data_IF_171842650723
#
_entry.id   IF_171842650723
#
_cell.length_a   1.000
_cell.length_b   1.000
_cell.length_c   1.000
_cell.angle_alpha   90.00
_cell.angle_beta   90.00
_cell.angle_gamma   90.00
#
_symmetry.space_group_name_H-M   'P 1'
#
loop_
_entity.id
_entity.type
_entity.pdbx_description
1 polymer ?
#
# COMPACT_ATOMS: atom_id res chain seq x y z
N UNK A 1 -2.08 26.90 -8.64
CA UNK A 1 -3.08 27.24 -9.51
C UNK A 1 -4.08 27.12 -8.70
N UNK A 2 -5.35 28.00 -8.58
CA UNK A 2 -6.40 27.49 -8.23
C UNK A 2 -7.52 27.24 -8.90
N UNK A 3 -8.11 26.18 -9.07
CA UNK A 3 -9.25 26.08 -9.56
C UNK A 3 -10.15 27.08 -9.81
N UNK A 4 -10.57 27.74 -10.86
CA UNK A 4 -12.06 28.70 -11.24
C UNK A 4 -13.13 27.65 -11.41
N UNK A 5 -14.25 27.67 -10.02
CA UNK A 5 -14.99 26.98 -10.26
C UNK A 5 -16.28 28.52 -10.35
N UNK A 6 -16.80 28.05 -11.91
CA UNK A 6 -18.07 28.66 -12.50
C UNK A 6 -19.05 27.90 -12.12
N UNK A 7 -20.44 28.94 -11.11
CA UNK A 7 -21.55 28.61 -11.20
C UNK A 7 -22.08 29.06 -12.74
N UNK A 8 -23.14 27.92 -13.26
CA UNK A 8 -23.62 28.13 -13.80
C UNK A 8 -25.19 28.27 -13.59
N UNK A 9 -26.20 29.10 -13.96
CA UNK A 9 -27.50 29.33 -13.48
C UNK A 9 -28.40 29.37 -14.95
N UNK A 10 -29.23 28.30 -15.21
CA UNK A 10 -30.02 28.75 -16.15
C UNK A 10 -31.76 29.01 -15.65
N UNK A 11 -31.81 29.99 -15.90
CA UNK A 11 -33.33 31.03 -15.78
C UNK A 11 -34.27 30.25 -16.97
N UNK A 12 -35.05 29.53 -16.60
CA UNK A 12 -36.47 28.96 -17.17
C UNK A 12 -37.74 30.44 -16.92
N UNK A 13 -38.29 30.67 -18.24
CA UNK A 13 -39.37 31.62 -18.22
C UNK A 13 -40.42 31.04 -17.38
N UNK A 14 -40.99 29.56 -17.27
CA UNK A 14 -42.25 29.24 -16.88
C UNK A 14 -41.81 28.42 -15.71
N UNK A 15 -42.29 27.94 -14.75
CA UNK A 15 -42.24 27.40 -13.49
C UNK A 15 -42.44 25.57 -13.74
N UNK A 16 -41.64 25.05 -14.48
CA UNK A 16 -41.67 23.28 -13.88
C UNK A 16 -41.80 22.63 -13.04
N UNK A 17 -42.80 22.17 -12.55
CA UNK A 17 -43.15 20.97 -11.69
C UNK A 17 -41.56 20.16 -11.30
N UNK A 18 -40.95 20.96 -9.91
CA UNK A 18 -40.19 20.23 -9.51
C UNK A 18 -40.22 18.81 -9.49
N UNK A 19 -39.65 18.47 -10.43
CA UNK A 19 -39.20 16.62 -10.65
C UNK A 19 -37.76 16.48 -9.84
N UNK A 20 -37.57 16.49 -8.97
CA UNK A 20 -36.48 16.02 -8.46
C UNK A 20 -35.44 15.24 -9.28
N UNK A 21 -34.86 16.07 -10.34
CA UNK A 21 -33.83 15.36 -11.25
C UNK A 21 -33.24 13.82 -10.86
N UNK A 22 -33.25 12.97 -9.68
CA UNK A 22 -32.99 12.04 -9.18
C UNK A 22 -34.05 11.15 -9.34
N UNK A 23 -35.40 11.69 -9.43
CA UNK A 23 -36.70 10.77 -9.04
C UNK A 23 -37.28 10.59 -10.10
N UNK A 24 -36.89 10.80 -11.29
CA UNK A 24 -37.13 10.39 -12.75
C UNK A 24 -38.07 8.73 -12.64
N UNK A 25 -39.16 8.74 -12.34
CA UNK A 25 -39.70 7.35 -12.64
C UNK A 25 -39.62 6.96 -14.27
N UNK A 26 -38.44 6.78 -14.56
CA UNK A 26 -38.27 6.12 -15.94
C UNK A 26 -38.99 5.04 -15.96
N UNK A 27 -38.15 4.37 -17.11
CA UNK A 27 -38.76 2.74 -17.19
C UNK A 27 -37.38 2.18 -16.71
N UNK A 28 -37.68 1.22 -15.90
CA UNK A 28 -36.47 0.57 -14.52
C UNK A 28 -35.22 0.71 -15.49
N UNK A 29 -34.20 1.80 -14.32
CA UNK A 29 -33.38 2.46 -14.86
C UNK A 29 -32.35 0.52 -14.64
N UNK A 30 -31.83 -0.15 -15.86
CA UNK A 30 -31.24 -1.12 -16.08
C UNK A 30 -30.43 -1.15 -15.32
N UNK A 31 -29.86 -1.58 -13.82
CA UNK A 31 -28.87 -1.22 -13.22
C UNK A 31 -27.44 -1.18 -13.84
N UNK A 32 -26.70 -0.39 -13.62
CA UNK A 32 -25.10 -0.01 -14.59
C UNK A 32 -24.74 -1.55 -13.29
N UNK A 33 -23.99 -2.44 -13.95
CA UNK A 33 -23.58 -3.52 -13.55
C UNK A 33 -21.93 -2.91 -12.64
N UNK A 34 -22.17 -2.77 -11.43
CA UNK A 34 -21.05 -2.04 -10.54
C UNK A 34 -19.67 -2.60 -10.70
N UNK A 35 -19.90 -4.04 -11.44
CA UNK A 35 -18.22 -4.86 -12.16
C UNK A 35 -18.33 -4.88 -13.53
N UNK A 36 -19.06 -4.08 -14.25
CA UNK A 36 -19.27 -3.77 -16.01
C UNK A 36 -18.06 -3.19 -15.70
N UNK A 37 -17.77 -2.16 -15.54
CA UNK A 37 -16.45 -1.22 -15.85
C UNK A 37 -16.03 -0.04 -14.66
N UNK A 38 -14.38 0.17 -14.87
CA UNK A 38 -14.35 1.59 -14.12
C UNK A 38 -13.11 2.41 -15.02
N UNK A 39 -12.95 3.57 -15.21
CA UNK A 39 -12.40 4.04 -16.16
C UNK A 39 -10.91 3.96 -15.35
N UNK A 40 -10.25 3.55 -16.08
CA UNK A 40 -8.92 3.28 -15.73
C UNK A 40 -8.05 4.17 -14.85
N UNK A 41 -8.39 5.62 -15.30
CA UNK A 41 -7.51 6.38 -14.29
C UNK A 41 -8.15 6.48 -12.71
N UNK A 42 -9.04 6.51 -12.59
CA UNK A 42 -10.27 5.96 -11.54
C UNK A 42 -9.52 4.72 -10.63
N UNK A 43 -9.35 3.57 -11.48
CA UNK A 43 -8.88 2.37 -10.87
C UNK A 43 -7.25 2.40 -10.92
N UNK A 44 -6.64 3.48 -11.03
CA UNK A 44 -5.21 3.49 -11.13
C UNK A 44 -4.84 4.47 -9.74
N UNK A 45 -5.44 5.22 -9.53
CA UNK A 45 -5.90 6.40 -8.21
C UNK A 45 -6.40 5.75 -6.72
N UNK A 46 -7.17 4.11 -7.68
CA UNK A 46 -7.63 3.59 -5.82
C UNK A 46 -6.44 2.52 -5.72
N UNK A 47 -6.12 2.08 -6.53
CA UNK A 47 -4.77 1.04 -6.26
C UNK A 47 -3.77 2.15 -5.81
N UNK A 48 -2.81 2.83 -6.03
CA UNK A 48 -2.03 3.46 -5.88
C UNK A 48 -2.90 4.47 -3.95
N UNK A 49 -3.61 5.01 -4.31
CA UNK A 49 -4.29 4.89 -2.87
C UNK A 49 -4.26 3.70 -1.79
N UNK A 50 -4.75 2.74 -2.17
CA UNK A 50 -4.33 1.38 -1.37
C UNK A 50 -2.88 1.30 -1.20
N UNK A 51 -2.03 1.79 -2.02
CA UNK A 51 -0.48 1.48 -1.77
C UNK A 51 -0.11 2.02 -0.97
N UNK A 52 -0.17 3.72 -1.23
CA UNK A 52 0.61 4.89 0.01
C UNK A 52 0.27 4.34 1.41
N UNK A 53 -1.16 4.24 1.30
CA UNK A 53 -1.46 4.04 2.80
C UNK A 53 -0.97 3.26 3.91
N UNK A 54 -0.61 1.70 3.21
CA UNK A 54 -0.13 0.43 3.91
C UNK A 54 1.71 0.99 3.58
N UNK A 55 2.14 1.40 2.83
CA UNK A 55 3.07 1.84 3.40
C UNK A 55 3.67 2.88 4.13
N UNK A 56 2.87 4.14 4.33
CA UNK A 56 2.73 5.13 5.20
C UNK A 56 2.34 4.28 6.76
N UNK A 57 1.78 3.43 6.59
CA UNK A 57 1.10 2.67 8.24
C UNK A 57 2.24 1.78 8.33
N UNK A 58 3.11 0.81 7.74
CA UNK A 58 4.38 0.30 7.99
C UNK A 58 5.45 1.01 8.71
N UNK A 59 5.52 2.06 7.97
CA UNK A 59 6.82 3.05 7.88
C UNK A 59 6.55 3.70 9.54
N UNK A 60 5.31 4.13 9.82
CA UNK A 60 4.61 5.11 11.04
C UNK A 60 4.86 3.96 11.77
N UNK A 61 4.38 2.18 12.16
CA UNK A 61 4.35 1.73 12.91
C UNK A 61 6.18 1.36 13.21
N UNK A 62 6.63 1.19 12.65
CA UNK A 62 8.63 0.70 12.17
C UNK A 62 8.73 2.11 13.10
N UNK A 63 8.85 3.50 12.79
CA UNK A 63 9.08 4.67 13.46
C UNK A 63 8.66 4.66 14.83
N UNK A 64 7.38 3.75 15.17
CA UNK A 64 7.20 4.03 16.56
C UNK A 64 7.51 3.08 17.29
N UNK A 65 8.00 1.48 16.76
CA UNK A 65 8.72 0.29 17.33
C UNK A 65 10.39 1.31 17.79
N UNK A 66 10.97 1.99 16.78
CA UNK A 66 12.37 2.63 16.79
C UNK A 66 12.47 3.35 18.04
N UNK A 67 10.97 4.22 18.22
CA UNK A 67 11.29 5.00 19.41
C UNK A 67 10.72 4.89 20.49
N UNK A 68 10.00 3.63 20.98
CA UNK A 68 9.84 3.18 22.08
C UNK A 68 11.23 2.14 22.48
N UNK A 69 12.05 1.56 21.34
CA UNK A 69 13.08 1.20 22.19
C UNK A 69 14.48 2.19 22.35
N UNK A 70 14.57 3.04 21.32
CA UNK A 70 15.15 4.25 22.13
C UNK A 70 14.97 5.25 23.63
N UNK A 71 13.41 4.98 23.73
CA UNK A 71 13.11 5.48 25.19
C UNK A 71 14.05 4.65 26.01
N UNK A 72 13.69 3.61 25.73
CA UNK A 72 14.14 2.41 27.06
C UNK A 72 15.70 2.06 26.65
N UNK A 73 16.20 2.36 25.75
CA UNK A 73 18.03 2.13 25.97
C UNK A 73 18.60 3.09 25.37
N UNK A 74 18.31 4.39 24.86
CA UNK A 74 18.31 5.52 24.29
C UNK A 74 20.05 6.34 25.27
N UNK A 75 19.95 5.55 26.44
CA UNK A 75 20.83 6.21 27.55
C UNK A 75 22.23 5.42 27.51
N UNK A 76 22.58 4.28 26.66
CA UNK A 76 23.63 4.09 26.41
C UNK A 76 24.17 2.63 27.01
N UNK A 77 23.47 2.56 28.50
CA UNK A 77 23.50 1.69 29.87
C UNK A 77 23.73 0.10 29.27
N UNK A 78 22.54 -0.44 28.16
CA UNK A 78 22.82 -1.89 27.41
C UNK A 78 22.94 -2.08 26.27
N UNK A 79 24.35 -2.77 26.10
CA UNK A 79 25.12 -2.77 24.89
C UNK A 79 23.79 -3.56 23.74
N UNK A 80 23.05 -4.84 24.10
CA UNK A 80 22.20 -5.64 23.85
C UNK A 80 20.68 -4.30 23.21
N UNK A 81 20.81 -3.16 23.69
CA UNK A 81 19.29 -2.59 23.30
C UNK A 81 19.47 -1.84 22.30
N UNK A 82 21.11 -1.19 22.70
CA UNK A 82 21.96 -0.36 21.51
C UNK A 82 22.24 -0.98 20.45
N UNK A 83 22.37 -2.40 20.21
CA UNK A 83 22.55 -2.33 19.02
C UNK A 83 21.34 -3.24 18.63
N UNK A 84 20.69 -3.41 19.16
CA UNK A 84 18.98 -3.84 18.68
C UNK A 84 18.45 -2.58 17.65
N UNK A 85 18.74 -1.51 18.50
CA UNK A 85 18.31 0.08 18.10
C UNK A 85 19.15 0.31 17.06
N UNK A 86 19.96 0.58 16.66
CA UNK A 86 21.13 0.33 15.24
C UNK A 86 20.34 -0.30 14.21
N UNK A 87 20.24 -1.99 14.31
CA UNK A 87 19.25 -2.48 13.88
C UNK A 87 18.10 -2.00 12.91
N UNK A 88 17.03 -1.54 14.35
CA UNK A 88 16.00 -1.03 13.51
C UNK A 88 15.94 0.25 13.22
N UNK A 89 17.01 1.09 13.35
CA UNK A 89 17.47 2.18 12.42
C UNK A 89 17.79 2.35 11.47
N UNK A 90 18.45 1.01 11.04
CA UNK A 90 18.94 0.82 9.69
C UNK A 90 17.96 0.03 8.79
N UNK A 91 17.27 -0.54 10.01
CA UNK A 91 15.79 -1.09 8.69
C UNK A 91 15.09 -0.08 8.56
N UNK A 92 14.42 1.34 9.05
CA UNK A 92 13.65 2.31 8.96
C UNK A 92 14.58 3.33 7.61
N UNK A 93 15.59 3.44 8.07
CA UNK A 93 16.96 4.17 6.59
C UNK A 93 16.35 3.38 5.71
N UNK A 94 16.72 2.00 5.00
CA UNK A 94 16.53 1.11 4.44
C UNK A 94 14.89 1.13 3.64
N UNK A 95 14.03 1.12 4.30
CA UNK A 95 13.02 0.91 4.00
C UNK A 95 12.16 2.43 3.47
N UNK A 96 12.69 3.53 4.12
CA UNK A 96 12.46 5.03 3.92
C UNK A 96 13.01 5.36 2.10
N UNK A 97 14.03 4.52 2.02
CA UNK A 97 14.92 4.81 0.32
C UNK A 97 15.77 5.71 0.64
N UNK A 98 16.54 6.37 -0.35
CA UNK A 98 17.42 7.08 -0.38
C UNK A 98 16.73 8.74 0.14
N UNK A 99 17.25 9.12 0.22
CA UNK A 99 16.98 11.06 0.43
C UNK A 99 15.45 11.11 1.35
N UNK A 100 14.89 9.72 1.69
CA UNK A 100 13.73 9.79 2.33
C UNK A 100 12.29 9.63 1.06
N UNK A 101 12.95 9.26 -0.19
CA UNK A 101 11.98 9.17 -1.23
C UNK A 101 10.62 8.32 -0.38
N UNK A 102 10.85 7.35 0.41
CA UNK A 102 9.74 6.75 0.54
C UNK A 102 8.87 7.30 2.01
N UNK A 103 9.46 8.48 2.54
CA UNK A 103 8.97 8.75 4.09
C UNK A 103 7.90 8.58 3.98
N UNK A 104 6.96 8.89 5.40
CA UNK A 104 5.69 8.67 5.97
C UNK A 104 5.12 9.77 5.11
N UNK A 105 5.64 11.20 5.30
CA UNK A 105 5.22 12.84 4.76
C UNK A 105 4.75 12.34 3.10
N UNK A 106 5.85 11.84 2.49
CA UNK A 106 5.88 11.45 1.34
C UNK A 106 4.58 10.26 0.32
N UNK A 107 4.86 9.60 1.34
CA UNK A 107 3.62 8.49 1.28
C UNK A 107 2.37 9.13 1.64
N UNK A 108 1.86 9.71 2.63
CA UNK A 108 0.65 10.49 3.13
C UNK A 108 0.23 11.59 1.73
N UNK A 109 1.10 12.63 0.80
CA UNK A 109 1.06 13.35 0.09
C UNK A 109 0.60 12.52 -1.02
N UNK A 110 1.49 11.60 -1.20
CA UNK A 110 0.50 10.74 -2.57
C UNK A 110 -0.49 10.03 -2.52
N UNK A 111 -0.96 9.23 -1.17
CA UNK A 111 -2.09 9.19 -0.97
C UNK A 111 -3.14 9.68 -0.85
N UNK A 112 -2.64 11.15 -0.31
CA UNK A 112 -4.14 12.33 -0.37
C UNK A 112 -3.95 12.90 -1.65
N UNK A 113 -2.86 12.77 -2.66
CA UNK A 113 -3.63 12.85 -3.72
C UNK A 113 -3.76 12.23 -4.66
N UNK A 114 -4.07 10.95 -4.52
CA UNK A 114 -4.63 9.37 -5.10
C UNK A 114 -6.30 9.95 -4.56
N UNK A 115 -6.03 10.69 -3.27
CA UNK A 115 -7.90 10.48 -2.70
C UNK A 115 -8.52 11.78 -3.62
N UNK A 116 -7.59 12.55 -3.60
CA UNK A 116 -7.89 13.75 -4.01
C UNK A 116 -8.83 13.29 -5.90
N UNK A 117 -8.01 12.74 -6.43
CA UNK A 117 -8.17 12.14 -7.61
C UNK A 117 -9.63 11.72 -8.00
N UNK A 118 -9.83 10.85 -6.92
CA UNK A 118 -11.06 9.70 -6.63
C UNK A 118 -12.11 10.27 -6.03
N UNK A 119 -12.45 11.73 -5.59
CA UNK A 119 -12.78 12.30 -4.55
C UNK A 119 -14.96 11.95 -4.89
N UNK A 120 -14.90 11.86 -5.77
CA UNK A 120 -16.23 11.16 -5.95
C UNK A 120 -17.03 9.71 -5.76
N UNK A 121 -15.71 8.81 -5.77
CA UNK A 121 -15.74 7.58 -5.46
C UNK A 121 -15.83 7.16 -3.42
N UNK A 122 -15.16 8.26 -2.93
CA UNK A 122 -15.13 8.61 -1.74
C UNK A 122 -16.47 9.40 -0.84
N UNK A 123 -16.75 8.54 0.42
CA UNK A 123 -17.24 9.21 1.45
C UNK A 123 -17.24 10.61 1.90
N UNK A 124 -18.06 11.46 2.48
CA UNK A 124 -17.94 12.18 3.42
C UNK A 124 -16.91 11.76 5.00
N UNK A 125 -17.48 10.59 4.98
CA UNK A 125 -16.64 10.02 6.37
C UNK A 125 -15.11 9.95 6.26
N UNK A 126 -14.76 9.34 4.70
CA UNK A 126 -13.68 9.00 4.41
C UNK A 126 -12.52 10.32 4.21
N UNK A 127 -13.56 11.90 3.86
CA UNK A 127 -12.45 12.91 3.89
C UNK A 127 -12.63 13.59 5.65
N UNK A 128 -13.42 13.14 6.88
CA UNK A 128 -12.94 13.09 8.24
C UNK A 128 -11.83 12.34 8.68
N UNK A 129 -11.47 11.36 7.98
CA UNK A 129 -10.21 10.41 8.25
C UNK A 129 -9.31 11.06 7.72
N UNK A 130 -9.07 11.44 6.47
CA UNK A 130 -8.23 12.02 5.19
C UNK A 130 -8.04 13.83 5.90
N UNK A 131 -8.37 14.72 6.48
CA UNK A 131 -8.24 16.27 7.13
C UNK A 131 -7.19 16.05 8.42
N UNK A 132 -7.74 14.90 9.17
CA UNK A 132 -6.25 14.74 10.51
C UNK A 132 -5.10 14.03 9.79
N UNK A 133 -4.69 13.36 8.34
CA UNK A 133 -3.36 13.09 7.75
C UNK A 133 -2.88 13.90 7.06
N UNK A 134 -3.55 15.31 6.70
CA UNK A 134 -2.75 16.44 5.94
C UNK A 134 -2.57 17.37 6.82
N UNK A 135 -3.03 17.63 8.09
CA UNK A 135 -2.63 18.53 9.07
C UNK A 135 -0.90 17.77 9.52
N UNK A 136 -1.21 16.27 9.86
CA UNK A 136 -0.02 15.99 10.36
C UNK A 136 1.32 15.65 9.60
N UNK A 137 1.27 15.91 8.63
CA UNK A 137 2.20 16.05 7.57
C UNK A 137 3.55 16.70 7.96
N UNK A 138 3.33 18.27 7.56
CA UNK A 138 4.35 19.10 8.76
C UNK A 138 4.57 19.03 9.75
N UNK A 139 4.19 17.84 10.32
CA UNK A 139 4.84 17.82 12.08
C UNK A 139 5.86 16.86 11.69
N UNK A 140 5.60 15.90 11.02
CA UNK A 140 6.66 14.54 10.69
C UNK A 140 7.50 15.23 9.61
N UNK A 141 7.59 16.15 9.09
CA UNK A 141 8.60 16.95 8.42
C UNK A 141 9.53 17.67 9.50
N UNK A 142 9.30 18.07 10.73
CA UNK A 142 10.43 18.81 11.47
C UNK A 142 11.28 17.56 11.63
N UNK A 143 12.88 18.25 11.94
CA UNK A 143 14.01 17.72 12.41
C UNK A 143 13.16 17.60 14.01
N UNK A 144 13.87 15.95 14.27
CA UNK A 144 13.79 15.01 15.34
C UNK A 144 14.08 16.06 16.61
N UNK A 145 15.45 16.70 16.56
CA UNK A 145 15.82 17.46 17.61
C UNK A 145 14.87 18.55 18.27
N UNK A 146 13.55 18.92 17.78
CA UNK A 146 12.72 20.40 17.53
C UNK A 146 11.45 19.70 18.23
N UNK A 147 11.46 17.60 18.08
CA UNK A 147 9.83 17.16 17.88
C UNK A 147 9.21 16.84 19.00
N UNK A 148 10.41 16.00 19.68
CA UNK A 148 9.74 15.26 21.21
C UNK A 148 8.08 14.51 21.17
N UNK A 149 8.02 15.01 22.13
CA UNK A 149 6.37 14.18 22.03
C UNK A 149 5.42 15.02 21.19
N UNK A 150 5.37 16.56 20.32
CA UNK A 150 4.73 16.58 19.19
C UNK A 150 4.77 15.19 18.00
N UNK A 151 6.14 14.62 17.52
CA UNK A 151 5.94 13.83 16.63
C UNK A 151 5.64 12.13 17.39
N UNK A 152 5.57 12.17 18.10
CA UNK A 152 4.65 10.85 18.89
C UNK A 152 3.19 11.02 18.27
N UNK A 153 2.58 12.52 18.77
CA UNK A 153 1.35 12.69 18.42
C UNK A 153 1.28 12.78 17.32
N UNK A 154 1.60 13.07 16.20
CA UNK A 154 1.74 12.79 14.84
C UNK A 154 1.70 11.55 14.21
N UNK A 155 2.57 10.81 14.92
CA UNK A 155 2.66 9.27 14.44
C UNK A 155 1.51 8.48 15.21
N UNK A 156 0.89 8.86 16.03
CA UNK A 156 -0.48 8.22 16.54
C UNK A 156 -1.94 8.79 16.00
N UNK A 157 -1.59 9.92 15.36
CA UNK A 157 -2.99 10.60 14.61
C UNK A 157 -2.45 9.70 13.46
N UNK A 158 -1.65 9.71 12.77
CA UNK A 158 -1.48 8.88 11.14
C UNK A 158 -1.82 7.80 11.33
N UNK A 159 -1.73 6.66 12.53
CA UNK A 159 -1.83 5.29 12.91
C UNK A 159 -3.86 5.01 12.68
N UNK A 160 -4.21 5.96 14.09
CA UNK A 160 -5.77 6.23 14.01
C UNK A 160 -6.33 6.42 12.42
N UNK A 161 -5.87 7.28 11.84
CA UNK A 161 -6.27 8.04 10.73
C UNK A 161 -6.51 6.64 9.80
N UNK A 162 -5.02 5.88 9.57
CA UNK A 162 -5.23 4.94 9.00
C UNK A 162 -5.93 3.39 8.73
N UNK A 163 -5.93 3.44 10.30
CA UNK A 163 -7.00 2.57 10.50
C UNK A 163 -8.75 2.67 10.40
N UNK A 164 -8.89 3.86 10.81
CA UNK A 164 -9.88 4.18 10.39
C UNK A 164 -10.39 4.45 9.09
N UNK A 165 -9.54 4.49 8.27
CA UNK A 165 -10.24 5.25 6.53
C UNK A 165 -9.86 2.69 6.22
N UNK A 166 -9.11 1.91 6.81
CA UNK A 166 -9.13 1.04 6.80
C UNK A 166 -10.48 0.21 6.95
N UNK A 167 -11.09 0.86 8.01
CA UNK A 167 -12.35 0.54 8.67
C UNK A 167 -13.37 0.95 7.45
N UNK A 168 -13.63 2.35 7.05
CA UNK A 168 -14.85 2.27 6.08
C UNK A 168 -14.30 1.60 4.99
N UNK A 169 -13.05 1.72 4.46
CA UNK A 169 -13.32 0.46 2.82
C UNK A 169 -13.99 -0.58 2.93
N UNK A 170 -14.16 -1.07 4.11
CA UNK A 170 -14.48 -2.37 5.00
C UNK A 170 -15.90 -2.51 4.80
N UNK A 171 -16.33 -1.26 5.82
CA UNK A 171 -17.63 -1.28 6.21
C UNK A 171 -18.66 -0.65 5.07
N UNK A 172 -17.70 0.96 4.56
CA UNK A 172 -18.96 1.79 3.67
C UNK A 172 -18.63 1.52 2.37
N UNK A 173 -17.21 0.74 1.59
CA UNK A 173 -17.29 0.67 0.31
C UNK A 173 -18.17 -0.16 0.25
N UNK A 174 -19.15 -0.23 -1.51
CA UNK A 174 -19.34 -1.46 -2.23
C UNK A 174 -18.25 -2.01 -2.29
N UNK A 175 -18.27 -3.54 -2.71
CA UNK A 175 -17.48 -4.61 -3.17
C UNK A 175 -17.26 -4.53 -4.50
N UNK A 176 -17.72 -3.22 -5.67
CA UNK A 176 -16.92 -3.31 -7.27
C UNK A 176 -15.79 -3.24 -7.55
N UNK A 177 -15.33 -3.14 -8.46
CA UNK A 177 -14.34 -3.01 -9.34
C UNK A 177 -13.11 -1.94 -8.39
N UNK A 178 -13.79 -0.86 -7.97
CA UNK A 178 -12.90 0.30 -7.49
C UNK A 178 -12.11 -0.35 -6.16
N UNK A 179 -13.25 -0.87 -5.39
CA UNK A 179 -12.76 -1.42 -4.25
C UNK A 179 -11.62 -2.28 -4.05
N UNK A 180 -11.69 -3.64 -5.61
CA UNK A 180 -10.86 -4.42 -5.29
C UNK A 180 -9.56 -4.12 -6.03
N UNK A 181 -9.64 -2.79 -6.32
CA UNK A 181 -8.44 -2.24 -6.94
C UNK A 181 -7.62 -1.98 -5.78
N UNK A 182 -8.29 -1.09 -5.24
CA UNK A 182 -8.01 -0.40 -3.29
C UNK A 182 -7.79 -1.39 -2.83
N UNK A 183 -8.39 -2.64 -2.57
CA UNK A 183 -7.78 -3.56 -1.71
C UNK A 183 -6.33 -4.53 -1.79
N UNK A 184 -6.55 -4.68 -3.69
CA UNK A 184 -5.33 -5.42 -3.93
C UNK A 184 -4.27 -4.78 -4.00
N UNK A 185 -4.21 -3.56 -4.07
CA UNK A 185 -2.92 -2.11 -4.08
C UNK A 185 -2.43 -2.66 -2.52
N UNK A 186 -3.63 -2.80 -1.22
CA UNK A 186 -3.21 -2.59 -0.03
C UNK A 186 -2.43 -4.09 0.26
N UNK A 187 -3.28 -5.12 0.16
CA UNK A 187 -2.63 -5.95 -0.17
C UNK A 187 -0.91 -6.60 -0.58
N UNK A 188 -1.08 -6.03 -1.85
CA UNK A 188 0.28 -5.86 -2.05
C UNK A 188 1.60 -5.29 -1.72
N UNK A 189 1.14 -3.84 -0.79
CA UNK A 189 1.88 -3.20 -0.47
C UNK A 189 2.43 -3.07 0.95
N UNK A 190 1.09 -4.10 1.54
CA UNK A 190 1.52 -5.08 3.47
C UNK A 190 2.39 -5.99 2.53
N UNK A 191 2.08 -6.94 1.57
CA UNK A 191 3.45 -7.86 1.25
C UNK A 191 5.04 -7.61 1.44
N UNK A 192 4.86 -6.60 0.74
CA UNK A 192 6.22 -6.26 0.39
C UNK A 192 6.60 -5.51 1.30
N UNK A 193 6.01 -4.54 2.28
CA UNK A 193 6.48 -3.87 3.37
C UNK A 193 6.92 -4.96 4.50
N UNK A 194 6.06 -5.96 4.52
CA UNK A 194 6.39 -7.02 5.50
C UNK A 194 8.07 -7.79 5.15
N UNK A 195 7.85 -8.07 3.96
CA UNK A 195 9.48 -8.79 3.43
C UNK A 195 10.15 -8.12 3.25
N UNK A 196 10.37 -6.55 3.17
CA UNK A 196 11.07 -5.69 3.06
C UNK A 196 11.66 -5.65 4.91
N UNK A 197 10.58 -5.37 6.07
CA UNK A 197 10.54 -5.46 7.37
C UNK A 197 12.01 -6.93 7.65
N UNK A 198 11.11 -8.02 7.28
CA UNK A 198 12.16 -9.23 7.25
C UNK A 198 13.36 -9.42 6.80
N UNK A 199 13.63 -9.10 5.61
CA UNK A 199 14.98 -8.48 5.01
C UNK A 199 16.00 -8.02 5.81
N UNK A 200 15.32 -6.63 6.57
CA UNK A 200 16.19 -6.06 6.54
C UNK A 200 16.33 -5.91 8.59
N UNK A 201 15.97 -6.60 8.87
CA UNK A 201 16.22 -7.15 10.41
C UNK A 201 16.39 -8.41 10.88
N UNK A 202 16.57 -9.45 9.91
CA UNK A 202 16.45 -11.18 10.19
C UNK A 202 17.05 -12.05 9.05
N UNK A 203 17.31 -11.57 7.94
CA UNK A 203 18.52 -12.30 7.48
C UNK A 203 19.92 -12.32 7.81
N UNK A 204 20.25 -11.43 8.73
CA UNK A 204 21.24 -11.51 9.70
C UNK A 204 21.46 -11.78 11.00
N UNK A 205 21.67 -12.81 11.58
CA UNK A 205 21.79 -13.06 12.92
C UNK A 205 22.52 -12.46 13.79
N UNK A 206 22.31 -12.09 15.46
CA UNK A 206 22.92 -11.01 16.34
C UNK A 206 23.19 -12.13 17.49
N UNK A 207 23.35 -11.65 18.73
CA UNK A 207 23.76 -12.45 19.67
C UNK A 207 22.36 -12.39 20.20
N UNK A 208 21.98 -13.59 21.00
CA UNK A 208 20.44 -14.19 21.28
C UNK A 208 19.86 -12.80 22.29
N UNK A 209 20.42 -12.03 22.80
CA UNK A 209 19.93 -10.79 23.67
C UNK A 209 19.21 -9.92 22.95
N UNK A 210 20.17 -9.74 21.18
CA UNK A 210 20.08 -8.70 20.42
C UNK A 210 18.55 -9.01 19.41
N UNK A 211 18.70 -10.64 18.97
CA UNK A 211 18.06 -10.55 18.25
C UNK A 211 16.27 -10.94 19.13
N UNK A 212 16.78 -11.56 20.00
CA UNK A 212 15.21 -11.09 20.54
C UNK A 212 14.71 -9.93 20.87
N UNK A 213 14.84 -8.82 21.39
CA UNK A 213 14.48 -7.61 21.43
C UNK A 213 14.57 -7.22 19.88
N UNK A 214 15.18 -7.49 18.55
CA UNK A 214 14.75 -7.35 16.70
C UNK A 214 13.79 -7.67 17.08
N UNK A 215 13.41 -9.26 17.08
CA UNK A 215 12.31 -9.97 17.08
C UNK A 215 10.38 -9.44 17.80
N UNK A 216 10.82 -9.21 19.07
CA UNK A 216 9.62 -8.18 20.06
C UNK A 216 9.53 -7.01 19.07
N UNK A 217 10.13 -6.48 18.43
CA UNK A 217 10.06 -4.78 17.74
C UNK A 217 9.17 -5.18 16.00
N UNK A 218 9.65 -6.14 15.62
CA UNK A 218 9.51 -6.46 14.30
C UNK A 218 7.66 -6.94 14.62
N UNK A 219 7.56 -7.84 15.81
CA UNK A 219 6.70 -8.04 16.02
C UNK A 219 5.00 -6.82 16.21
N UNK A 220 5.57 -6.09 16.97
CA UNK A 220 5.32 -5.11 17.29
C UNK A 220 4.94 -4.12 16.26
N UNK A 221 6.14 -3.59 15.23
CA UNK A 221 5.93 -2.97 14.50
C UNK A 221 4.65 -3.81 13.25
N UNK A 222 4.60 -5.05 12.89
CA UNK A 222 4.32 -6.01 12.53
C UNK A 222 2.28 -6.26 12.89
N UNK A 223 2.44 -5.50 13.96
CA UNK A 223 0.75 -5.87 14.96
C UNK A 223 0.52 -7.29 14.78
N UNK A 224 1.25 -8.04 15.58
CA UNK A 224 1.57 -9.33 15.96
C UNK A 224 2.05 -9.72 17.11
N UNK A 225 2.52 -8.40 17.86
CA UNK A 225 2.93 -9.19 19.37
C UNK A 225 1.76 -9.71 20.15
N UNK A 226 0.98 -9.27 20.37
CA UNK A 226 -0.30 -9.73 21.21
C UNK A 226 -0.47 -11.25 21.01
N UNK A 227 -1.27 -11.40 19.35
CA UNK A 227 -1.60 -12.88 18.77
C UNK A 227 -0.15 -13.59 19.47
N UNK A 228 1.31 -13.26 19.57
CA UNK A 228 2.28 -14.14 19.69
C UNK A 228 2.50 -14.43 21.11
N UNK A 229 1.95 -13.42 21.62
CA UNK A 229 1.95 -13.49 23.40
C UNK A 229 1.50 -14.86 24.01
N UNK A 230 -0.15 -14.51 22.85
CA UNK A 230 -1.22 -15.70 23.57
C UNK A 230 -0.86 -16.67 23.08
N UNK A 231 -0.18 -16.69 21.95
CA UNK A 231 -0.21 -18.44 20.88
C UNK A 231 0.67 -18.94 21.28
N UNK A 232 2.50 -18.50 21.75
CA UNK A 232 3.66 -19.29 21.91
C UNK A 232 3.81 -19.11 23.36
N UNK A 233 3.28 -18.13 23.92
CA UNK A 233 3.86 -17.71 25.55
C UNK A 233 5.13 -18.38 26.27
N UNK A 234 6.00 -17.74 25.20
CA UNK A 234 7.87 -17.67 25.27
C UNK A 234 8.01 -16.77 24.68
N UNK A 235 9.16 -16.13 24.99
CA UNK A 235 10.26 -15.55 24.27
C UNK A 235 10.28 -15.62 23.06
N UNK A 236 10.36 -14.50 22.37
CA UNK A 236 10.12 -13.98 20.57
C UNK A 236 11.40 -15.66 20.20
N UNK A 237 11.49 -16.34 19.24
CA UNK A 237 12.46 -17.21 18.89
C UNK A 237 11.68 -17.10 17.01
N UNK A 238 13.34 -16.80 16.49
CA UNK A 238 12.66 -16.57 15.07
C UNK A 238 11.28 -17.46 14.23
N UNK A 239 11.52 -19.09 14.43
CA UNK A 239 11.30 -19.84 13.88
C UNK A 239 9.60 -20.00 14.36
N UNK A 240 8.87 -19.43 15.06
CA UNK A 240 7.63 -19.03 15.19
C UNK A 240 7.36 -17.52 15.13
N UNK A 241 8.70 -16.89 14.78
CA UNK A 241 8.01 -15.46 14.14
C UNK A 241 7.83 -15.54 13.08
N UNK A 242 8.67 -16.25 12.33
CA UNK A 242 8.33 -16.65 10.91
C UNK A 242 7.27 -17.04 10.33
N UNK A 243 6.84 -18.32 11.43
CA UNK A 243 5.61 -19.24 11.28
C UNK A 243 4.28 -18.01 11.45
N UNK A 244 4.10 -17.65 12.25
CA UNK A 244 3.13 -16.18 12.53
C UNK A 244 3.04 -15.86 11.29
N UNK A 245 4.62 -14.52 11.12
CA UNK A 245 4.38 -13.46 10.38
C UNK A 245 4.42 -14.00 8.62
N UNK A 246 4.57 -15.29 8.05
CA UNK A 246 4.96 -15.47 6.78
C UNK A 246 3.76 -16.24 6.35
N UNK A 247 3.75 -17.78 7.56
CA UNK A 247 2.58 -18.77 7.22
C UNK A 247 1.54 -19.05 7.33
N UNK A 248 1.26 -17.78 8.77
CA UNK A 248 -0.19 -18.42 9.29
C UNK A 248 -1.06 -17.89 8.96
N UNK A 249 -2.09 -18.15 7.69
CA UNK A 249 -3.30 -18.10 6.60
C UNK A 249 -4.58 -17.23 8.27
N UNK A 250 -4.55 -17.25 9.46
CA UNK A 250 -5.47 -17.03 10.33
C UNK A 250 -4.73 -15.69 10.94
N UNK A 251 -3.98 -15.21 10.61
CA UNK A 251 -3.08 -13.98 11.48
C UNK A 251 -3.35 -13.08 9.99
N UNK A 252 -4.18 -11.91 10.14
CA UNK A 252 -4.55 -10.79 9.30
C UNK A 252 -2.83 -9.96 8.37
N UNK A 253 -1.98 -10.27 9.17
CA UNK A 253 -0.47 -9.68 9.01
C UNK A 253 -0.11 -10.69 8.86
N UNK A 254 0.09 -11.67 8.40
CA UNK A 254 0.92 -12.81 7.97
C UNK A 254 0.69 -12.77 6.05
N UNK A 255 2.01 -12.83 5.73
CA UNK A 255 1.88 -13.04 4.26
C UNK A 255 1.23 -14.18 3.32
N UNK A 256 1.00 -15.08 4.27
CA UNK A 256 0.40 -15.97 3.21
C UNK A 256 -1.52 -15.49 3.74
N UNK A 257 -1.61 -14.55 4.56
CA UNK A 257 -3.38 -14.15 4.53
C UNK A 257 -3.33 -13.10 3.20
N UNK A 258 -2.47 -12.19 3.22
CA UNK A 258 -2.34 -11.37 2.39
C UNK A 258 -2.37 -12.20 0.74
N UNK A 259 -1.08 -12.69 0.45
CA UNK A 259 -1.82 -13.56 -0.36
C UNK A 259 -2.56 -13.95 -1.00
N UNK A 260 -3.28 -14.79 -0.30
CA UNK A 260 -4.71 -15.39 -0.13
C UNK A 260 -6.05 -14.05 -0.79
N UNK A 261 -5.79 -13.25 0.03
CA UNK A 261 -7.06 -11.63 -0.44
C UNK A 261 -6.48 -10.95 -1.75
N UNK A 262 -5.19 -11.03 -1.89
CA UNK A 262 -4.58 -10.49 -3.33
C UNK A 262 -5.33 -11.83 -4.02
N UNK A 263 -5.09 -12.96 -4.62
CA UNK A 263 -5.46 -13.92 -5.41
C UNK A 263 -7.09 -13.58 -5.37
N UNK A 264 -7.82 -13.74 -4.33
CA UNK A 264 -9.46 -13.11 -4.30
C UNK A 264 -9.78 -12.39 -4.98
N UNK A 265 -8.92 -10.40 -5.01
CA UNK A 265 -9.12 -9.71 -5.19
C UNK A 265 -8.70 -9.68 -7.07
N UNK A 266 -7.75 -9.65 -7.63
CA UNK A 266 -7.36 -10.38 -8.35
C UNK A 266 -7.84 -10.98 -9.50
N UNK A 267 -8.69 -12.19 -8.91
CA UNK A 267 -9.40 -13.06 -9.42
C UNK A 267 -10.93 -12.56 -9.87
N UNK A 268 -11.29 -11.60 -9.28
CA UNK A 268 -12.31 -10.87 -9.04
C UNK A 268 -12.65 -9.31 -10.30
N UNK A 269 -11.31 -9.70 -10.72
CA UNK A 269 -10.81 -8.56 -11.87
C UNK A 269 -11.18 -8.69 -13.21
N UNK A 270 -11.94 -7.80 -13.98
CA UNK A 270 -12.78 -8.18 -15.08
C UNK A 270 -11.18 -9.00 -16.02
N UNK A 271 -11.36 -10.03 -16.88
CA UNK A 271 -10.16 -10.49 -17.80
C UNK A 271 -10.43 -9.45 -19.39
N UNK A 272 -9.67 -9.11 -20.20
CA UNK A 272 -10.00 -8.81 -21.29
C UNK A 272 -9.30 -10.22 -22.25
N UNK A 273 -8.59 -10.59 -22.26
CA UNK A 273 -8.46 -11.72 -23.20
C UNK A 273 -9.03 -13.78 -22.40
N UNK A 274 -8.70 -14.81 -23.19
CA UNK A 274 -9.50 -16.11 -23.02
C UNK A 274 -8.27 -16.89 -22.08
N UNK A 275 -7.12 -16.25 -21.88
CA UNK A 275 -6.05 -16.80 -21.38
C UNK A 275 -6.64 -17.07 -19.85
N UNK A 276 -6.05 -18.50 -19.58
CA UNK A 276 -6.25 -18.66 -18.22
C UNK A 276 -6.32 -18.37 -17.18
N UNK A 277 -4.87 -17.79 -16.92
CA UNK A 277 -4.22 -17.00 -15.69
C UNK A 277 -3.52 -15.90 -16.47
N UNK A 278 -4.21 -14.57 -16.09
CA UNK A 278 -3.08 -13.72 -16.42
C UNK A 278 -1.76 -13.32 -15.80
N UNK A 279 -1.31 -12.76 -16.72
CA UNK A 279 0.24 -12.69 -16.03
C UNK A 279 0.14 -12.21 -14.32
N UNK A 280 -0.39 -11.29 -13.45
CA UNK A 280 -0.13 -10.63 -12.67
C UNK A 280 -0.81 -12.28 -11.33
N UNK A 281 -1.88 -12.85 -11.56
CA UNK A 281 -2.74 -14.34 -11.46
C UNK A 281 -1.11 -14.92 -10.72
N UNK A 282 -0.70 -15.25 -12.34
CA UNK A 282 0.58 -16.44 -12.15
C UNK A 282 1.49 -16.05 -11.18
N UNK A 283 1.91 -14.91 -11.64
CA UNK A 283 2.94 -14.32 -10.52
C UNK A 283 2.52 -14.11 -8.78
N UNK A 284 1.59 -13.90 -8.60
CA UNK A 284 0.88 -14.43 -7.34
C UNK A 284 0.56 -15.18 -6.52
N UNK A 285 0.21 -16.54 -8.15
CA UNK A 285 0.55 -17.95 -7.79
C UNK A 285 1.87 -18.77 -7.40
N UNK A 286 2.63 -17.94 -8.37
CA UNK A 286 4.20 -18.75 -7.88
C UNK A 286 4.57 -18.30 -6.55
N UNK A 287 4.15 -16.93 -6.20
CA UNK A 287 4.70 -16.41 -5.20
C UNK A 287 4.12 -17.01 -3.64
N UNK A 288 2.83 -17.59 -4.07
CA UNK A 288 1.89 -18.25 -2.91
C UNK A 288 2.80 -19.88 -2.78
N UNK A 289 2.62 -20.07 -3.93
CA UNK A 289 3.49 -21.28 -4.37
C UNK A 289 4.73 -21.45 -3.35
N UNK A 290 5.67 -20.27 -3.38
CA UNK A 290 6.83 -20.44 -2.63
C UNK A 290 6.82 -20.12 -1.35
N UNK A 291 5.73 -19.50 -0.93
CA UNK A 291 6.02 -19.60 0.41
C UNK A 291 5.36 -21.02 1.21
N UNK A 292 4.02 -21.33 0.42
CA UNK A 292 3.35 -22.69 0.84
C UNK A 292 4.82 -23.96 1.19
N UNK A 293 5.65 -23.81 0.23
CA UNK A 293 6.82 -24.99 0.10
C UNK A 293 7.68 -24.70 1.46
N UNK A 294 7.77 -23.17 1.77
CA UNK A 294 9.11 -23.08 2.68
C UNK A 294 8.89 -23.44 4.66
N UNK A 295 9.82 -24.11 4.42
CA UNK A 295 10.26 -24.80 6.11
C UNK A 295 11.29 -24.14 7.07
N UNK A 296 10.31 -23.81 7.68
CA UNK A 296 10.46 -22.46 8.76
C UNK A 296 11.38 -23.15 9.64
N UNK A 297 12.16 -24.71 10.11
CA UNK A 297 12.84 -25.13 10.56
C UNK A 297 14.42 -24.79 9.74
N UNK A 298 14.57 -24.98 8.60
CA UNK A 298 15.39 -24.56 7.63
C UNK A 298 15.57 -23.38 7.08
N UNK A 299 14.42 -22.25 7.22
CA UNK A 299 14.79 -20.73 7.44
C UNK A 299 15.62 -20.16 8.15
N UNK A 300 15.63 -20.67 9.56
CA UNK A 300 16.36 -20.14 10.64
C UNK A 300 17.68 -20.70 10.59
N UNK A 301 18.28 -21.28 9.97
CA UNK A 301 19.48 -22.05 9.82
C UNK A 301 20.65 -20.29 9.41
N UNK A 302 21.82 -20.27 10.38
CA UNK A 302 22.49 -19.21 9.50
C UNK A 302 23.85 -20.07 9.18
N UNK A 303 25.00 -19.34 8.33
CA UNK A 303 26.00 -19.43 8.42
C UNK A 303 26.74 -19.34 9.29
N UNK A 304 28.03 -19.58 8.49
CA UNK A 304 29.51 -19.35 9.38
C UNK A 304 29.58 -17.73 9.95
N UNK A 305 28.88 -17.06 9.35
CA UNK A 305 28.74 -15.52 9.27
C UNK A 305 27.66 -15.06 9.90
N UNK A 306 27.10 -16.01 10.04
CA UNK A 306 25.54 -15.53 10.57
C UNK A 306 24.25 -14.93 9.76
N UNK A 307 24.52 -15.46 8.06
CA UNK A 307 23.79 -15.11 7.09
C UNK A 307 22.78 -15.96 7.30
N UNK A 308 21.62 -15.83 6.98
CA UNK A 308 20.48 -16.50 6.71
C UNK A 308 19.84 -17.21 5.29
N UNK A 309 21.08 -17.81 4.12
CA UNK A 309 20.47 -17.78 3.25
C UNK A 309 19.36 -17.95 2.81
N UNK A 310 18.76 -19.29 3.19
CA UNK A 310 17.08 -19.74 2.37
C UNK A 310 16.11 -18.82 2.78
N UNK A 311 16.06 -17.91 4.34
CA UNK A 311 15.42 -17.09 4.55
C UNK A 311 15.55 -15.85 3.68
N UNK A 312 17.35 -15.61 3.12
CA UNK A 312 17.06 -14.62 1.92
C UNK A 312 16.57 -14.62 0.47
N UNK A 313 16.59 -16.03 0.42
CA UNK A 313 16.35 -16.29 -1.04
C UNK A 313 14.92 -16.20 -1.02
N UNK A 314 14.45 -16.79 -0.22
CA UNK A 314 13.09 -16.90 -0.14
C UNK A 314 12.18 -15.53 0.16
N UNK A 315 12.74 -14.39 0.62
CA UNK A 315 12.17 -13.32 0.65
C UNK A 315 12.96 -12.31 -0.56
N UNK A 316 13.67 -13.01 -1.15
CA UNK A 316 14.25 -12.07 -2.79
C UNK A 316 13.68 -12.80 -3.72
N UNK A 317 12.84 -14.20 -3.52
CA UNK A 317 11.60 -14.38 -4.59
C UNK A 317 10.79 -14.10 -4.71
N UNK A 318 9.72 -13.76 -3.90
CA UNK A 318 8.61 -13.62 -3.09
C UNK A 318 8.50 -12.15 -3.36
N UNK A 319 9.53 -11.12 -3.35
CA UNK A 319 9.46 -9.95 -3.34
C UNK A 319 9.51 -9.52 -5.14
N UNK A 320 10.28 -10.25 -5.67
CA UNK A 320 10.74 -9.78 -6.86
C UNK A 320 9.39 -10.73 -7.80
N UNK A 321 8.38 -11.75 -7.45
CA UNK A 321 7.55 -11.65 -8.15
C UNK A 321 6.44 -11.43 -7.80
N UNK A 322 6.30 -10.46 -6.32
CA UNK A 322 5.18 -9.41 -5.74
C UNK A 322 5.30 -8.03 -7.00
N UNK A 323 6.62 -7.72 -6.84
CA UNK A 323 6.97 -6.10 -7.69
C UNK A 323 6.52 -6.51 -9.44
N UNK A 324 6.91 -7.56 -9.88
CA UNK A 324 6.53 -8.14 -11.34
C UNK A 324 4.51 -8.23 -11.22
N UNK A 325 4.56 -8.89 -9.85
CA UNK A 325 2.66 -8.58 -10.14
C UNK A 325 2.38 -7.25 -10.25
N UNK A 326 2.50 -6.08 -9.70
CA UNK A 326 2.50 -4.97 -9.59
C UNK A 326 2.50 -4.41 -10.73
N UNK A 327 3.39 -4.37 -11.24
CA UNK A 327 4.00 -4.21 -13.26
C UNK A 327 3.11 -4.46 -13.52
N UNK A 328 2.37 -6.05 -13.89
CA UNK A 328 1.62 -6.58 -14.85
C UNK A 328 0.26 -6.05 -14.08
N UNK A 329 -0.10 -5.54 -13.16
CA UNK A 329 -1.25 -5.08 -12.74
C UNK A 329 -1.37 -3.74 -13.50
N UNK A 330 -0.35 -2.74 -13.65
CA UNK A 330 -0.13 -1.56 -13.99
C UNK A 330 -0.56 -1.37 -15.34
N UNK A 331 0.70 -2.68 -16.04
CA UNK A 331 0.40 -2.82 -17.78
C UNK A 331 -0.97 -2.96 -18.36
N UNK A 332 -1.47 -4.09 -17.27
CA UNK A 332 -2.71 -4.88 -17.82
C UNK A 332 -4.29 -4.17 -17.82
N UNK A 333 -4.38 -3.39 -16.77
CA UNK A 333 -5.40 -2.64 -16.16
C UNK A 333 -5.62 -0.57 -16.63
N UNK A 334 -4.07 -0.74 -16.28
CA UNK A 334 -3.91 1.01 -16.36
C UNK A 334 -3.67 1.40 -18.06
N UNK A 335 -3.69 1.49 -18.44
CA UNK A 335 -3.12 1.58 -19.96
C UNK A 335 -3.24 2.83 -20.33
N UNK A 336 -2.05 3.86 -20.23
CA UNK A 336 -1.89 5.11 -20.66
C UNK A 336 -2.45 5.20 -22.30
N UNK A 337 -3.23 5.49 -23.05
CA UNK A 337 -3.57 5.81 -24.05
C UNK A 337 -2.69 6.84 -24.54
N UNK A 338 -1.35 6.90 -24.99
CA UNK A 338 -0.94 8.05 -25.71
C UNK A 338 -2.10 8.82 -26.44
N UNK A 339 -1.90 10.24 -26.47
CA UNK A 339 -2.93 10.36 -27.43
C UNK A 339 -2.33 10.41 -28.96
N UNK A 340 -2.34 9.30 -29.73
CA UNK A 340 -2.20 9.91 -31.21
C UNK A 340 -2.43 11.02 -32.15
N UNK A 341 -1.82 11.91 -31.38
CA UNK A 341 -2.15 13.30 -32.63
C UNK A 341 -1.56 12.76 -34.01
N UNK A 342 -2.28 12.26 -34.80
CA UNK A 342 -1.89 12.35 -36.06
C UNK A 342 -1.84 13.61 -36.61
N UNK A 343 -1.10 14.48 -36.71
CA UNK A 343 -0.96 15.93 -37.40
C UNK A 343 -1.73 15.66 -38.60
N UNK A 344 -2.53 15.20 -39.16
CA UNK A 344 -2.70 14.85 -40.22
C UNK A 344 -2.95 16.47 -41.23
N UNK A 345 -2.12 16.95 -41.12
CA UNK A 345 -2.36 18.62 -41.56
C UNK A 345 -2.94 18.56 -43.42
N UNK A 346 -4.27 19.34 -44.10
CA UNK A 346 -4.77 19.18 -44.97
C UNK A 346 -3.96 19.15 -46.22
N UNK A 347 -3.65 18.51 -46.89
CA UNK A 347 -2.84 17.83 -47.86
C UNK A 347 -2.78 19.34 -48.95
N UNK A 348 -2.04 20.04 -49.12
CA UNK A 348 -1.62 21.40 -49.63
C UNK A 348 -2.13 20.94 -50.75
N UNK A 349 -3.50 22.09 -51.54
CA UNK A 349 -3.89 22.29 -52.81
C UNK A 349 -2.56 22.57 -53.64
N UNK A 350 -1.75 21.49 -54.59
CA UNK A 350 -1.04 22.02 -55.55
C UNK A 350 -1.62 23.07 -56.57
N UNK A 351 -1.13 24.33 -56.22
CA UNK A 351 -1.15 25.18 -57.36
C UNK A 351 -0.17 24.87 -58.68
N UNK A 352 -0.82 24.57 -60.11
CA UNK A 352 -0.81 24.37 -61.11
C UNK A 352 0.21 25.94 -61.49
N UNK A 353 1.40 25.65 -61.91
CA UNK A 353 1.86 27.22 -62.68
C UNK A 353 1.67 27.16 -64.03
N UNK A 354 1.08 28.34 -63.72
CA UNK A 354 0.82 29.05 -65.16
C UNK A 354 1.39 29.38 -66.47
N UNK A 355 1.09 29.24 -67.64
CA UNK A 355 2.03 29.35 -69.19
C UNK A 355 2.27 31.01 -69.29
N UNK A 356 2.90 31.62 -69.69
CA UNK A 356 2.75 32.48 -69.84
C UNK A 356 2.65 33.06 -71.30
N UNK A 357 2.07 33.82 -71.99
CA UNK A 357 1.95 34.48 -73.15
C UNK A 357 3.00 35.77 -73.24
#
# INVERSE_FOLDING_TARGET
AGAITKDTWVLTSEPEPTSAFWLQTGPAVVGIDPMASIPSGTAEALWWLGRYAERAEALTRLTRAVSDRNNEFGGGHNPAGSACLEALESALAWLAGAEGTNSIATSLRAMLDNAYAVRDQLSRDTWLVLGPLERAIPELERPVSDSGDQSQAALAQVIQSLLALGGLGIESMVRDLGWRFMDAGRRLERSLQLLALLAATMQQSHEPAVDSLVFESVLSAAESIMTYRYRYRSHAQLETVLDLLLLDAGNPRSLAYQLRLLTEDLDALPSVSDVRLRPEQRLVLEASTALALANPPILVLADTNGWRPELADLITTISGLLIEAGAAVNSTHFPHLQPSFSLVGPAGSELAPGRPV
#
